data_IF_130929167354
#
_entry.id   IF_130929167354
#
_cell.length_a   1.000
_cell.length_b   1.000
_cell.length_c   1.000
_cell.angle_alpha   90.00
_cell.angle_beta   90.00
_cell.angle_gamma   90.00
#
_symmetry.space_group_name_H-M   'P 1'
#
loop_
_entity.id
_entity.type
_entity.pdbx_description
1 polymer ?
#
# COMPACT_ATOMS: atom_id res chain seq x y z
N UNK A 1 2.73 14.59 -28.04
CA UNK A 1 1.84 14.59 -27.04
C UNK A 1 0.53 14.73 -26.48
N UNK A 2 -0.24 16.33 -26.59
CA UNK A 2 -1.37 16.52 -26.70
C UNK A 2 -2.75 15.64 -27.68
N UNK A 3 -1.56 15.51 -28.99
CA UNK A 3 -2.60 14.65 -29.47
C UNK A 3 -2.60 12.90 -29.43
N UNK A 4 -1.78 12.75 -28.99
CA UNK A 4 -1.30 11.22 -28.89
C UNK A 4 -1.96 10.80 -27.52
N UNK A 5 -1.77 11.90 -26.16
CA UNK A 5 -2.99 11.91 -25.19
C UNK A 5 -4.19 11.94 -25.61
N UNK A 6 -4.65 12.49 -26.12
CA UNK A 6 -6.15 12.55 -26.83
C UNK A 6 -6.52 11.27 -27.53
N UNK A 7 -5.60 11.08 -28.42
CA UNK A 7 -6.05 9.82 -29.46
C UNK A 7 -5.75 8.63 -28.52
N UNK A 8 -5.10 8.28 -27.70
CA UNK A 8 -4.82 7.22 -26.42
C UNK A 8 -6.02 7.21 -25.46
N UNK A 9 -6.73 7.97 -25.16
CA UNK A 9 -7.91 7.79 -24.43
C UNK A 9 -9.21 7.58 -25.49
N UNK A 10 -9.43 8.74 -26.31
CA UNK A 10 -10.75 8.67 -27.30
C UNK A 10 -10.28 7.15 -27.85
N UNK A 11 -9.36 6.37 -28.52
CA UNK A 11 -9.53 4.79 -28.73
C UNK A 11 -9.40 3.94 -27.75
N UNK A 12 -9.15 3.97 -26.15
CA UNK A 12 -9.52 3.08 -25.19
C UNK A 12 -10.43 3.16 -24.55
N UNK A 13 -11.02 4.63 -24.10
CA UNK A 13 -12.76 5.03 -23.33
C UNK A 13 -13.75 4.02 -24.16
N UNK A 14 -13.58 4.21 -25.55
CA UNK A 14 -14.72 3.59 -26.08
C UNK A 14 -15.49 1.91 -25.84
N UNK A 15 -13.97 1.38 -25.46
CA UNK A 15 -14.15 0.07 -25.43
C UNK A 15 -14.41 -0.75 -23.96
N UNK A 16 -15.22 0.53 -22.82
CA UNK A 16 -14.36 -0.25 -21.09
C UNK A 16 -15.63 0.46 -20.44
N UNK A 17 -16.26 1.43 -20.95
CA UNK A 17 -17.49 1.60 -20.20
C UNK A 17 -19.09 0.72 -20.44
N UNK A 18 -19.29 0.72 -18.69
CA UNK A 18 -21.17 0.21 -18.94
C UNK A 18 -21.47 1.64 -18.01
N UNK A 19 -22.95 1.46 -18.87
CA UNK A 19 -23.82 2.94 -18.33
C UNK A 19 -23.73 3.51 -16.95
N UNK A 20 -22.69 4.67 -16.00
CA UNK A 20 -23.20 5.14 -15.35
C UNK A 20 -22.90 7.01 -16.15
N UNK A 21 -23.53 7.07 -15.30
CA UNK A 21 -24.18 9.05 -15.87
C UNK A 21 -22.49 9.90 -15.88
N UNK A 22 -21.69 9.77 -15.23
CA UNK A 22 -20.38 10.16 -15.19
C UNK A 22 -19.41 9.84 -16.35
N UNK A 23 -19.40 8.44 -16.27
CA UNK A 23 -18.76 8.20 -17.55
C UNK A 23 -19.44 8.14 -19.11
N UNK A 24 -20.86 8.68 -19.25
CA UNK A 24 -21.34 8.92 -20.27
C UNK A 24 -20.91 10.66 -20.13
N UNK A 25 -21.28 11.67 -19.21
CA UNK A 25 -20.61 12.98 -19.30
C UNK A 25 -19.63 13.20 -19.76
N UNK A 26 -18.39 12.17 -19.27
CA UNK A 26 -17.16 12.37 -19.49
C UNK A 26 -16.44 11.70 -21.10
N UNK A 27 -17.69 10.46 -21.52
CA UNK A 27 -17.28 9.98 -23.26
C UNK A 27 -17.80 11.24 -23.95
N UNK A 28 -18.91 12.17 -23.50
CA UNK A 28 -19.59 12.68 -24.43
C UNK A 28 -19.08 13.94 -24.47
N UNK A 29 -17.80 14.23 -23.15
CA UNK A 29 -16.49 15.71 -23.36
C UNK A 29 -15.22 15.10 -24.66
N UNK A 30 -15.03 13.90 -24.19
CA UNK A 30 -14.15 13.20 -25.30
C UNK A 30 -14.52 13.05 -26.91
N UNK A 31 -15.80 12.98 -27.02
CA UNK A 31 -16.36 12.86 -28.13
C UNK A 31 -16.46 14.57 -28.94
N UNK A 32 -17.19 15.34 -28.32
CA UNK A 32 -17.48 16.43 -28.42
C UNK A 32 -17.22 17.52 -28.00
N UNK A 33 -16.45 17.75 -26.79
CA UNK A 33 -15.49 18.92 -26.56
C UNK A 33 -16.23 19.58 -25.90
N UNK A 34 -17.26 19.75 -25.48
CA UNK A 34 -18.19 20.60 -24.79
C UNK A 34 -19.16 19.49 -24.47
N UNK A 35 -19.39 20.29 -22.87
CA UNK A 35 -20.76 19.65 -21.95
C UNK A 35 -22.10 20.57 -22.00
N UNK A 36 -23.35 19.76 -22.76
CA UNK A 36 -24.55 20.72 -22.57
C UNK A 36 -24.73 21.03 -20.51
N UNK A 37 -24.83 22.31 -20.52
CA UNK A 37 -24.91 23.00 -19.40
C UNK A 37 -26.45 21.87 -18.63
N UNK A 38 -27.02 21.39 -18.92
CA UNK A 38 -28.00 20.71 -18.95
C UNK A 38 -27.56 19.27 -18.11
N UNK A 39 -26.57 18.96 -18.66
CA UNK A 39 -25.87 17.79 -18.21
C UNK A 39 -25.40 17.68 -16.63
N UNK A 40 -24.92 18.79 -17.25
CA UNK A 40 -23.42 19.06 -15.81
C UNK A 40 -24.53 19.66 -14.70
N UNK A 41 -25.64 20.18 -14.95
CA UNK A 41 -26.61 20.60 -13.49
C UNK A 41 -27.22 18.99 -13.43
N UNK A 42 -27.95 18.55 -14.13
CA UNK A 42 -28.59 17.71 -13.83
C UNK A 42 -27.53 16.76 -12.71
N UNK A 43 -26.74 16.26 -13.27
CA UNK A 43 -24.76 15.35 -12.16
C UNK A 43 -25.11 15.93 -11.02
N UNK A 44 -24.52 17.66 -11.05
CA UNK A 44 -24.60 18.02 -9.69
C UNK A 44 -25.86 17.78 -8.93
N UNK A 45 -27.10 18.05 -9.45
CA UNK A 45 -28.01 18.00 -8.23
C UNK A 45 -28.13 16.66 -8.22
N UNK A 46 -28.01 15.40 -9.05
CA UNK A 46 -27.67 13.82 -8.37
C UNK A 46 -26.80 13.64 -7.12
N UNK A 47 -25.49 13.60 -7.82
CA UNK A 47 -24.52 13.38 -7.05
C UNK A 47 -24.25 13.95 -5.63
N UNK A 48 -24.54 15.56 -5.88
CA UNK A 48 -24.67 16.54 -4.33
C UNK A 48 -25.74 16.81 -3.92
N UNK A 49 -26.98 16.26 -3.92
CA UNK A 49 -28.20 16.53 -3.63
C UNK A 49 -28.11 16.47 -2.30
N UNK A 50 -26.75 15.73 -1.85
CA UNK A 50 -26.86 15.32 -0.07
C UNK A 50 -25.17 15.28 -0.10
N UNK A 51 -24.61 16.28 0.82
CA UNK A 51 -23.29 16.07 1.25
C UNK A 51 -22.62 14.59 2.06
N UNK A 52 -22.06 13.78 1.40
CA UNK A 52 -21.94 12.24 2.28
C UNK A 52 -21.39 12.70 3.73
N UNK A 53 -21.73 11.66 4.60
CA UNK A 53 -21.41 11.61 5.87
C UNK A 53 -20.09 11.13 6.40
N UNK A 54 -19.91 9.85 5.52
CA UNK A 54 -18.58 9.10 5.95
C UNK A 54 -17.34 9.39 5.29
N UNK A 55 -16.26 9.77 5.73
CA UNK A 55 -15.35 10.01 5.37
C UNK A 55 -14.88 9.61 3.65
N UNK A 56 -15.06 8.14 3.49
CA UNK A 56 -14.73 7.20 2.24
C UNK A 56 -15.74 7.99 0.89
N UNK A 57 -16.95 7.73 1.11
CA UNK A 57 -18.20 8.85 0.59
C UNK A 57 -18.28 9.93 0.24
N UNK A 58 -17.48 11.02 0.84
CA UNK A 58 -17.05 12.14 0.78
C UNK A 58 -15.79 12.75 -0.34
N UNK A 59 -14.95 11.68 0.22
CA UNK A 59 -13.51 11.50 -0.11
C UNK A 59 -14.12 11.24 -1.89
N UNK A 60 -14.66 10.45 -2.43
CA UNK A 60 -15.50 9.84 -3.30
C UNK A 60 -16.09 11.74 -4.36
N UNK A 61 -16.74 11.56 -3.81
CA UNK A 61 -17.49 12.96 -4.23
C UNK A 61 -16.43 14.35 -3.98
N UNK A 62 -15.77 14.66 -3.62
CA UNK A 62 -15.01 15.06 -3.82
C UNK A 62 -13.55 15.44 -5.25
N UNK A 63 -13.68 13.79 -5.31
CA UNK A 63 -12.91 13.54 -6.35
C UNK A 63 -13.89 13.42 -7.71
N UNK A 64 -15.08 13.46 -7.64
CA UNK A 64 -15.50 14.09 -8.77
C UNK A 64 -16.05 15.18 -9.28
N UNK A 65 -15.97 16.08 -7.84
CA UNK A 65 -16.06 17.58 -7.59
C UNK A 65 -14.79 18.11 -8.74
N UNK A 66 -13.91 17.82 -8.04
CA UNK A 66 -12.27 18.50 -8.48
C UNK A 66 -12.28 18.15 -9.98
N UNK A 67 -12.44 16.83 -10.30
CA UNK A 67 -12.47 16.52 -11.91
C UNK A 67 -13.68 17.12 -12.78
N UNK A 68 -14.46 17.62 -12.78
CA UNK A 68 -15.42 18.28 -13.03
C UNK A 68 -15.36 19.76 -12.89
N UNK A 69 -14.43 20.53 -12.12
CA UNK A 69 -14.04 21.96 -12.33
C UNK A 69 -12.79 21.69 -12.66
N UNK A 70 -11.95 21.17 -12.97
CA UNK A 70 -11.08 20.87 -13.96
C UNK A 70 -11.13 20.87 -15.36
N UNK A 71 -12.10 19.70 -15.79
CA UNK A 71 -12.63 20.00 -17.44
C UNK A 71 -14.00 21.10 -17.47
N UNK A 72 -14.10 21.32 -16.67
CA UNK A 72 -14.97 23.04 -17.24
C UNK A 72 -14.26 24.18 -17.19
N UNK A 73 -13.17 24.29 -16.90
CA UNK A 73 -12.59 25.56 -16.50
C UNK A 73 -11.93 25.74 -18.09
N UNK A 74 -11.93 24.97 -19.17
CA UNK A 74 -11.51 25.29 -20.66
C UNK A 74 -12.64 25.59 -21.29
N UNK A 75 -14.48 25.90 -21.22
CA UNK A 75 -15.10 26.63 -21.78
C UNK A 75 -15.82 27.46 -21.70
N UNK A 76 -16.55 27.88 -22.93
CA UNK A 76 -16.64 29.34 -23.09
C UNK A 76 -17.99 29.82 -21.78
N UNK A 77 -18.63 28.89 -21.28
CA UNK A 77 -19.32 29.18 -20.26
C UNK A 77 -19.23 29.09 -18.80
N UNK A 78 -19.55 29.91 -18.20
CA UNK A 78 -19.18 30.02 -17.02
C UNK A 78 -20.54 29.25 -16.01
N UNK A 79 -19.64 28.75 -15.25
CA UNK A 79 -20.97 27.81 -14.44
C UNK A 79 -20.69 28.01 -12.80
N UNK A 80 -20.53 29.35 -13.05
CA UNK A 80 -19.92 29.67 -11.41
C UNK A 80 -21.01 29.62 -10.17
N UNK A 81 -22.26 30.02 -11.00
CA UNK A 81 -23.36 30.35 -10.18
C UNK A 81 -23.34 28.98 -9.31
N UNK A 82 -23.84 27.90 -10.57
CA UNK A 82 -24.11 26.29 -10.00
C UNK A 82 -22.86 25.77 -9.29
N UNK A 83 -21.30 25.87 -9.32
CA UNK A 83 -20.27 25.69 -8.37
C UNK A 83 -20.09 26.82 -7.16
N UNK A 84 -20.57 27.95 -7.21
CA UNK A 84 -20.64 28.66 -6.04
C UNK A 84 -20.91 27.90 -4.65
N UNK A 85 -22.79 27.77 -4.85
CA UNK A 85 -23.17 26.98 -3.51
C UNK A 85 -23.00 25.71 -2.79
N UNK A 86 -22.07 25.50 -3.95
CA UNK A 86 -21.77 23.62 -3.76
C UNK A 86 -20.26 23.70 -3.37
N UNK A 87 -19.59 24.36 -3.67
CA UNK A 87 -17.96 24.30 -3.05
C UNK A 87 -18.25 25.24 -1.45
N UNK A 88 -18.73 25.93 -1.17
CA UNK A 88 -18.78 26.78 -0.10
C UNK A 88 -19.51 25.12 0.78
N UNK A 89 -20.47 24.47 0.57
CA UNK A 89 -21.22 23.22 1.35
C UNK A 89 -20.12 22.27 2.02
N UNK A 90 -19.26 21.92 0.46
CA UNK A 90 -18.25 21.27 0.47
C UNK A 90 -17.18 21.74 1.56
N UNK A 91 -17.18 23.19 1.74
CA UNK A 91 -15.58 23.72 2.16
C UNK A 91 -16.16 23.42 3.77
N UNK A 92 -17.53 23.39 4.11
CA UNK A 92 -18.05 23.53 5.37
C UNK A 92 -17.39 22.20 6.42
N UNK A 93 -17.91 21.17 5.65
CA UNK A 93 -17.20 19.77 6.07
C UNK A 93 -16.19 19.92 6.31
N UNK A 94 -15.73 19.33 7.56
CA UNK A 94 -14.74 18.92 8.49
C UNK A 94 -13.93 17.68 8.82
N UNK A 95 -13.32 16.83 8.79
CA UNK A 95 -12.89 15.89 9.17
C UNK A 95 -12.05 15.26 10.27
N UNK A 96 -10.79 14.77 10.83
CA UNK A 96 -10.25 14.54 11.51
C UNK A 96 -9.02 15.20 10.77
N UNK A 97 -7.69 15.61 10.86
CA UNK A 97 -6.51 16.28 10.41
C UNK A 97 -5.98 14.80 9.59
N UNK A 98 -5.94 14.01 10.05
CA UNK A 98 -5.09 12.68 9.61
C UNK A 98 -5.92 12.34 8.07
N UNK A 99 -7.08 13.09 7.99
CA UNK A 99 -7.65 12.60 6.39
C UNK A 99 -7.31 13.46 5.37
N UNK A 100 -5.89 13.77 5.41
CA UNK A 100 -5.33 14.84 4.64
C UNK A 100 -5.36 14.70 2.78
N UNK A 101 -6.06 13.53 2.37
CA UNK A 101 -6.66 13.35 1.20
C UNK A 101 -7.73 14.65 0.87
N UNK A 102 -8.77 14.61 1.86
CA UNK A 102 -9.69 15.16 2.02
C UNK A 102 -9.29 16.70 1.82
N UNK A 103 -8.61 17.10 2.85
CA UNK A 103 -7.66 18.60 3.01
C UNK A 103 -6.95 19.14 1.51
N UNK A 104 -6.52 18.10 1.20
CA UNK A 104 -5.51 18.18 -0.69
C UNK A 104 -6.82 18.67 -1.43
N UNK A 105 -7.91 17.53 -1.29
CA UNK A 105 -8.71 17.65 -2.71
C UNK A 105 -9.37 19.07 -2.20
N UNK A 106 -9.60 19.31 -0.87
CA UNK A 106 -10.68 20.54 -0.38
C UNK A 106 -10.06 22.12 -0.98
N UNK A 107 -8.35 21.96 -0.93
CA UNK A 107 -7.44 22.94 -1.29
C UNK A 107 -7.44 23.04 -2.98
N UNK A 108 -7.33 22.11 -3.45
CA UNK A 108 -7.36 21.95 -4.77
C UNK A 108 -8.72 22.60 -5.73
N UNK A 109 -10.06 22.71 -4.72
CA UNK A 109 -11.58 22.87 -5.19
C UNK A 109 -11.13 24.18 -5.06
N UNK A 110 -10.75 24.92 -3.83
CA UNK A 110 -10.96 26.11 -3.76
C UNK A 110 -9.57 27.03 -4.39
N UNK A 111 -8.61 26.16 -4.80
CA UNK A 111 -7.65 27.05 -5.90
C UNK A 111 -8.74 27.18 -6.96
N UNK A 112 -8.88 26.04 -7.32
CA UNK A 112 -9.46 26.09 -9.11
C UNK A 112 -10.79 27.34 -9.07
N UNK A 113 -11.83 27.38 -8.02
CA UNK A 113 -13.12 28.16 -7.98
C UNK A 113 -12.65 29.82 -7.16
N UNK A 114 -11.02 29.92 -7.37
CA UNK A 114 -10.47 31.34 -6.82
C UNK A 114 -10.77 31.77 -5.28
N UNK A 115 -11.48 31.02 -3.81
CA UNK A 115 -11.95 30.21 -2.92
C UNK A 115 -10.41 30.70 -2.26
N UNK A 116 -10.20 31.51 -0.89
CA UNK A 116 -9.42 31.33 -0.12
C UNK A 116 -9.28 29.91 0.27
N UNK A 117 -8.43 28.94 -0.10
CA UNK A 117 -8.79 27.71 0.86
C UNK A 117 -7.82 28.26 1.69
N UNK A 118 -8.07 27.45 3.11
CA UNK A 118 -7.66 27.00 4.45
C UNK A 118 -6.23 26.42 3.71
N UNK A 119 -5.11 27.13 5.02
CA UNK A 119 -3.83 26.88 4.92
C UNK A 119 -4.02 25.19 5.27
N UNK A 120 -3.89 24.09 3.75
CA UNK A 120 -3.07 22.73 3.89
C UNK A 120 -1.99 22.89 4.25
N UNK A 121 -1.39 22.31 5.49
CA UNK A 121 -0.14 21.61 6.14
C UNK A 121 -0.21 20.16 6.33
N UNK A 122 0.72 19.39 5.24
CA UNK A 122 0.54 18.18 5.72
C UNK A 122 1.78 17.56 6.30
N UNK A 123 0.75 16.10 6.75
CA UNK A 123 1.66 15.93 8.23
C UNK A 123 2.38 14.50 7.74
N UNK A 124 3.22 14.17 7.54
CA UNK A 124 4.08 13.07 7.47
C UNK A 124 4.87 13.06 8.82
N UNK A 125 5.09 11.56 9.11
CA UNK A 125 6.05 11.05 10.24
C UNK A 125 7.48 11.52 9.99
N UNK A 126 8.31 11.82 10.66
CA UNK A 126 9.97 12.02 10.06
C UNK A 126 10.14 10.49 9.01
N UNK A 127 9.91 9.75 9.08
CA UNK A 127 10.43 8.93 8.03
C UNK A 127 10.04 8.97 6.48
N UNK A 128 9.15 9.82 6.52
CA UNK A 128 8.27 10.41 5.28
C UNK A 128 6.70 9.71 5.21
N UNK A 129 6.31 8.44 6.07
CA UNK A 129 5.29 8.12 5.54
C UNK A 129 4.10 9.20 6.44
N UNK A 130 2.82 9.06 5.51
CA UNK A 130 2.02 9.87 6.04
C UNK A 130 1.01 9.09 7.17
N UNK A 131 0.37 10.40 7.83
CA UNK A 131 -0.90 9.42 8.92
C UNK A 131 -1.69 9.71 8.10
N UNK A 132 -2.42 8.31 7.43
CA UNK A 132 -3.53 8.19 6.26
C UNK A 132 -4.39 6.70 6.57
N UNK A 133 -6.34 7.81 7.31
CA UNK A 133 -6.97 6.85 7.23
C UNK A 133 -7.97 7.87 6.48
N UNK A 134 -8.34 6.72 5.64
CA UNK A 134 -9.95 7.34 4.95
C UNK A 134 -11.14 6.64 5.35
N UNK A 135 -10.94 5.18 6.00
CA UNK A 135 -12.10 3.82 6.16
C UNK A 135 -12.96 4.53 7.59
N UNK A 136 -12.46 5.72 8.08
CA UNK A 136 -13.05 5.70 9.80
C UNK A 136 -13.09 5.51 10.70
N UNK A 137 -11.94 3.82 10.67
CA UNK A 137 -11.37 3.65 11.52
C UNK A 137 -10.43 4.47 12.45
N UNK A 138 -9.57 3.68 13.93
CA UNK A 138 -9.40 4.26 14.91
C UNK A 138 -7.98 5.03 14.00
N UNK A 139 -7.95 6.55 14.57
CA UNK A 139 -6.74 6.87 13.97
C UNK A 139 -5.21 5.93 14.38
N UNK A 140 -5.40 5.11 14.99
CA UNK A 140 -4.34 4.53 15.56
C UNK A 140 -4.20 2.83 14.56
N UNK A 141 -4.90 2.92 13.48
CA UNK A 141 -4.91 2.00 12.81
C UNK A 141 -4.29 2.37 11.28
N UNK A 142 -3.25 3.10 11.38
CA UNK A 142 -2.21 3.58 10.24
C UNK A 142 -1.73 2.18 9.28
N UNK A 143 -2.94 1.39 8.33
CA UNK A 143 -2.41 1.22 7.24
C UNK A 143 -2.27 1.96 6.19
N UNK A 144 -1.35 1.99 5.47
CA UNK A 144 -0.75 3.30 4.23
C UNK A 144 -1.98 2.14 3.50
N UNK A 145 -2.33 3.11 2.71
CA UNK A 145 -3.11 2.29 1.39
C UNK A 145 -2.45 2.81 -0.16
N UNK A 146 -1.54 2.32 -0.39
CA UNK A 146 -0.49 2.30 -1.47
C UNK A 146 -1.39 3.47 -2.70
N UNK A 147 -2.72 3.07 -2.88
CA UNK A 147 -3.06 3.83 -4.18
C UNK A 147 -3.47 5.49 -3.59
N UNK A 148 -3.96 5.26 -2.24
CA UNK A 148 -4.00 6.68 -1.86
C UNK A 148 -2.77 7.43 -1.17
N UNK A 149 -2.26 6.68 -1.10
CA UNK A 149 -0.75 7.77 -0.56
C UNK A 149 0.18 8.14 -1.98
N UNK A 150 -0.37 7.15 -3.22
CA UNK A 150 -0.52 7.75 -4.75
C UNK A 150 -0.71 9.01 -4.81
N UNK A 151 -2.53 8.81 -4.69
CA UNK A 151 -2.97 10.14 -4.70
C UNK A 151 -2.67 11.29 -4.07
N UNK A 152 -2.07 11.07 -2.98
CA UNK A 152 -2.29 12.13 -1.77
C UNK A 152 -0.51 12.54 -2.47
N UNK A 153 0.33 11.99 -2.98
CA UNK A 153 1.75 12.54 -3.14
C UNK A 153 1.20 13.26 -4.46
N UNK A 154 0.50 12.78 -5.74
CA UNK A 154 -0.24 13.78 -6.76
C UNK A 154 -0.99 15.22 -6.66
N UNK A 155 -1.84 14.88 -5.46
CA UNK A 155 -2.31 16.29 -4.62
C UNK A 155 -1.56 17.10 -4.58
N UNK A 156 -0.41 16.97 -3.61
CA UNK A 156 0.39 17.75 -3.16
C UNK A 156 1.03 18.16 -3.96
N UNK A 157 2.00 17.50 -5.76
CA UNK A 157 2.53 18.11 -6.45
C UNK A 157 1.63 19.24 -7.06
N UNK A 158 0.55 18.77 -7.51
CA UNK A 158 -0.40 19.99 -7.85
C UNK A 158 -0.47 20.96 -7.10
N UNK A 159 -0.89 20.93 -6.09
CA UNK A 159 -1.33 22.31 -5.03
C UNK A 159 0.14 23.12 -4.97
N UNK A 160 1.45 22.43 -4.84
CA UNK A 160 2.80 22.92 -4.37
C UNK A 160 3.01 23.55 -5.54
N UNK A 161 2.85 23.28 -6.98
CA UNK A 161 2.93 23.91 -8.21
C UNK A 161 2.28 25.50 -8.58
N UNK A 162 0.72 25.12 -7.83
CA UNK A 162 0.04 25.65 -8.17
C UNK A 162 -0.22 27.02 -7.03
N UNK A 163 0.61 26.99 -6.01
CA UNK A 163 0.75 27.91 -4.74
C UNK A 163 2.29 28.01 -4.83
N UNK A 164 3.17 27.83 -5.71
CA UNK A 164 4.51 27.65 -5.51
C UNK A 164 4.95 27.50 -4.49
N UNK A 165 4.44 26.78 -3.53
CA UNK A 165 4.94 26.19 -2.58
C UNK A 165 5.93 24.92 -2.02
N UNK A 166 6.85 25.05 -2.52
CA UNK A 166 8.37 24.11 -1.70
C UNK A 166 8.06 23.67 -0.93
N UNK A 167 7.62 23.68 0.44
CA UNK A 167 7.33 22.55 1.60
C UNK A 167 6.32 21.70 0.74
N UNK A 168 5.26 21.70 0.50
CA UNK A 168 4.28 20.98 -0.18
C UNK A 168 4.85 19.92 -1.21
N UNK A 169 5.81 20.49 -2.12
CA UNK A 169 6.70 19.37 -2.93
C UNK A 169 7.66 18.76 -2.26
N UNK A 170 8.32 19.10 -1.51
CA UNK A 170 9.48 18.23 -0.55
C UNK A 170 9.09 17.26 0.44
N UNK A 171 7.88 17.54 0.99
CA UNK A 171 6.28 16.40 1.39
C UNK A 171 6.11 15.46 0.34
N UNK A 172 6.01 15.35 -0.85
CA UNK A 172 5.32 14.88 -1.63
C UNK A 172 6.59 14.20 -2.40
N UNK A 173 7.56 14.62 -2.54
CA UNK A 173 8.99 13.31 -2.92
C UNK A 173 9.25 12.77 -1.69
N UNK A 174 9.39 13.35 -0.25
CA UNK A 174 9.48 12.27 0.47
C UNK A 174 8.70 11.20 0.60
N UNK A 175 7.12 11.50 0.53
CA UNK A 175 6.18 10.25 0.48
C UNK A 175 6.15 9.33 -0.82
N UNK A 176 6.92 10.17 -1.43
CA UNK A 176 6.84 9.21 -2.86
C UNK A 176 8.57 8.16 -2.87
N UNK A 177 9.63 8.63 -2.17
CA UNK A 177 10.76 8.02 -1.88
C UNK A 177 10.53 6.74 -0.67
N UNK A 178 9.36 7.29 0.14
CA UNK A 178 9.34 6.14 0.84
C UNK A 178 7.95 5.20 0.33
N UNK A 179 7.07 5.39 -0.58
CA UNK A 179 6.61 4.55 -0.94
C UNK A 179 7.46 3.71 -1.77
N UNK A 180 8.10 4.23 -2.49
CA UNK A 180 9.25 3.42 -3.28
C UNK A 180 10.40 1.64 -2.86
N UNK A 181 10.19 2.44 -1.62
CA UNK A 181 10.64 1.68 -0.64
C UNK A 181 9.84 0.26 -0.18
N UNK A 182 8.45 0.38 -0.74
CA UNK A 182 7.76 -0.51 -0.17
C UNK A 182 7.02 -1.50 -1.42
N UNK A 183 8.13 -1.43 -2.72
CA UNK A 183 8.47 -1.83 -4.12
C UNK A 183 8.38 -3.22 -4.05
N UNK A 184 8.69 -4.00 -4.76
CA UNK A 184 9.21 -5.72 -4.76
C UNK A 184 10.61 -4.92 -6.14
N UNK A 185 11.52 -5.80 -6.66
CA UNK A 185 12.36 -5.11 -7.67
C UNK A 185 11.77 -4.99 -8.98
N UNK A 186 10.52 -5.61 -9.09
CA UNK A 186 9.69 -5.75 -9.82
C UNK A 186 8.65 -4.77 -10.12
N UNK A 187 8.62 -3.50 -9.23
CA UNK A 187 7.87 -2.04 -8.99
C UNK A 187 6.10 -2.66 -8.66
N UNK A 188 5.85 -3.95 -7.99
CA UNK A 188 4.67 -4.36 -7.20
C UNK A 188 4.68 -3.65 -5.93
N UNK A 189 3.73 -3.91 -5.17
CA UNK A 189 3.66 -3.29 -3.64
C UNK A 189 4.24 -4.93 -2.80
N UNK A 190 4.79 -4.24 -2.14
CA UNK A 190 5.72 -5.42 -0.79
C UNK A 190 4.60 -5.92 -0.03
N UNK A 191 3.83 -7.52 -0.45
CA UNK A 191 2.76 -7.57 0.09
C UNK A 191 2.45 -8.16 1.98
N UNK A 192 4.01 -7.60 2.71
CA UNK A 192 4.02 -8.00 3.96
C UNK A 192 3.65 -6.59 4.38
N UNK A 193 3.38 -5.76 4.25
CA UNK A 193 2.79 -4.22 4.84
C UNK A 193 1.64 -4.01 4.34
N UNK A 194 1.06 -4.61 3.12
CA UNK A 194 -0.08 -4.08 2.63
C UNK A 194 -1.11 -5.20 2.50
N UNK A 195 -1.04 -5.92 3.84
CA UNK A 195 -2.53 -6.81 4.27
C UNK A 195 -3.85 -6.62 4.03
N UNK A 196 -4.59 -6.26 3.11
CA UNK A 196 -5.65 -6.88 2.59
C UNK A 196 -5.56 -7.79 1.24
N UNK A 197 -5.46 -9.56 1.57
CA UNK A 197 -5.59 -10.47 0.42
C UNK A 197 -6.50 -10.19 -0.60
N UNK A 198 -7.56 -9.36 -0.35
CA UNK A 198 -9.09 -8.76 -0.76
C UNK A 198 -8.80 -7.45 -1.74
N UNK A 199 -7.85 -6.89 -1.62
CA UNK A 199 -7.26 -5.78 -2.38
C UNK A 199 -5.94 -5.37 -2.93
N UNK A 200 -5.23 -6.51 -3.52
CA UNK A 200 -3.88 -6.41 -3.97
C UNK A 200 -4.01 -6.45 -5.15
N UNK A 201 -4.97 -6.51 -6.07
CA UNK A 201 -5.03 -6.47 -7.61
C UNK A 201 -5.33 -4.93 -7.99
N UNK A 202 -4.92 -4.03 -7.79
CA UNK A 202 -5.37 -2.85 -8.14
C UNK A 202 -4.21 -2.26 -8.98
N UNK A 203 -4.31 -2.59 -10.53
CA UNK A 203 -3.33 -2.21 -11.16
C UNK A 203 -3.47 -1.09 -11.36
N UNK A 204 -4.69 -0.01 -10.52
CA UNK A 204 -4.52 1.48 -10.86
C UNK A 204 -3.38 1.95 -9.84
N UNK A 205 -3.05 1.12 -8.63
CA UNK A 205 -1.98 1.43 -7.42
C UNK A 205 -0.44 1.60 -8.43
N UNK A 206 -0.50 0.45 -9.50
CA UNK A 206 0.91 0.47 -10.28
C UNK A 206 1.04 1.51 -11.33
N UNK A 207 -0.11 1.63 -12.12
CA UNK A 207 -0.29 2.82 -12.88
C UNK A 207 0.07 4.46 -11.84
N UNK A 208 -0.57 4.48 -10.86
CA UNK A 208 -0.34 5.69 -10.47
C UNK A 208 1.38 5.75 -10.42
N UNK A 209 2.39 4.99 -9.23
CA UNK A 209 3.32 5.00 -8.91
C UNK A 209 4.59 5.06 -10.63
N UNK A 210 4.04 4.61 -11.91
CA UNK A 210 4.51 4.95 -13.00
C UNK A 210 3.96 6.23 -13.58
N UNK A 211 2.78 6.82 -13.25
CA UNK A 211 2.99 8.40 -13.57
C UNK A 211 3.78 8.97 -12.51
N UNK A 212 3.87 8.98 -11.05
CA UNK A 212 4.27 9.59 -10.58
C UNK A 212 6.16 9.32 -10.82
N UNK A 213 6.23 8.04 -10.70
CA UNK A 213 7.90 7.98 -10.70
C UNK A 213 8.28 8.66 -12.25
N UNK A 214 7.77 8.99 -13.47
CA UNK A 214 8.67 9.36 -14.77
C UNK A 214 8.08 10.88 -14.59
N UNK A 215 7.73 11.62 -13.88
CA UNK A 215 7.84 13.05 -13.26
C UNK A 215 8.25 13.37 -12.52
N UNK A 216 8.44 12.40 -11.41
CA UNK A 216 8.69 13.10 -9.64
C UNK A 216 10.31 13.98 -9.76
N UNK A 217 10.69 13.29 -10.79
CA UNK A 217 11.99 14.23 -10.60
C UNK A 217 12.49 15.33 -11.48
N UNK A 218 11.10 15.47 -12.40
CA UNK A 218 10.94 16.60 -13.46
C UNK A 218 10.56 17.94 -12.55
N UNK A 219 9.92 17.36 -11.35
CA UNK A 219 9.26 18.23 -10.50
C UNK A 219 9.45 19.63 -10.20
N UNK A 220 10.51 19.33 -10.02
CA UNK A 220 11.51 21.10 -9.86
C UNK A 220 11.61 21.94 -11.58
N UNK A 221 11.63 20.82 -12.37
CA UNK A 221 11.46 21.88 -14.01
C UNK A 221 9.90 21.89 -14.32
N UNK A 222 8.80 21.21 -13.92
CA UNK A 222 8.09 21.47 -14.52
C UNK A 222 7.61 22.77 -14.70
N UNK A 223 7.31 23.01 -16.03
CA UNK A 223 7.05 24.58 -16.02
C UNK A 223 5.64 24.46 -16.31
N UNK A 224 5.17 25.43 -15.53
CA UNK A 224 3.73 26.23 -15.86
C UNK A 224 2.76 25.57 -16.97
N UNK A 225 3.30 25.39 -18.28
CA UNK A 225 2.81 24.83 -19.75
C UNK A 225 3.17 23.47 -19.14
N UNK A 226 3.46 22.90 -18.77
CA UNK A 226 3.10 20.77 -18.68
C UNK A 226 1.63 20.72 -18.16
N UNK A 227 1.51 21.54 -16.84
CA UNK A 227 0.50 21.43 -15.94
C UNK A 227 -0.98 21.23 -16.62
N UNK A 228 -1.44 21.86 -17.35
CA UNK A 228 -2.94 21.46 -17.71
C UNK A 228 -3.03 19.78 -18.26
N UNK A 229 -1.74 19.43 -18.93
CA UNK A 229 -1.81 17.34 -18.73
C UNK A 229 -1.87 16.97 -17.67
N UNK A 230 -1.59 17.20 -16.58
CA UNK A 230 -0.93 16.55 -15.48
C UNK A 230 -2.36 16.76 -14.81
N UNK A 231 -2.92 17.63 -14.53
CA UNK A 231 -4.19 17.96 -14.27
C UNK A 231 -5.49 17.15 -15.36
N UNK A 232 -5.24 16.88 -16.52
CA UNK A 232 -6.05 16.12 -17.56
C UNK A 232 -5.47 14.59 -17.38
N UNK A 233 -4.51 14.90 -16.98
CA UNK A 233 -4.07 12.92 -16.98
C UNK A 233 -4.43 12.15 -15.54
N UNK A 234 -4.61 13.27 -14.51
CA UNK A 234 -5.16 13.21 -13.31
C UNK A 234 -6.57 13.05 -13.27
N UNK A 235 -7.29 13.74 -13.99
CA UNK A 235 -8.71 13.87 -13.93
C UNK A 235 -9.52 12.54 -15.05
N UNK A 236 -8.61 12.14 -15.56
CA UNK A 236 -8.62 10.80 -16.75
C UNK A 236 -8.23 9.43 -15.86
N UNK A 237 -7.77 9.81 -14.72
CA UNK A 237 -7.29 8.76 -14.00
C UNK A 237 -8.35 8.37 -12.65
N UNK A 238 -8.81 9.87 -12.36
CA UNK A 238 -10.37 9.92 -11.44
C UNK A 238 -11.09 8.94 -11.79
N UNK A 239 -10.85 8.34 -13.28
CA UNK A 239 -12.41 7.76 -14.18
C UNK A 239 -11.87 6.24 -14.29
N UNK A 240 -11.17 6.14 -13.19
CA UNK A 240 -10.61 4.11 -13.49
C UNK A 240 -10.82 3.70 -14.90
N UNK A 241 -9.56 4.99 -15.89
CA UNK A 241 -9.48 4.16 -16.96
C UNK A 241 -7.98 2.64 -16.39
N UNK A 242 -8.41 2.03 -16.95
CA UNK A 242 -7.29 0.51 -16.59
C UNK A 242 -7.04 0.93 -18.03
N UNK A 243 -5.18 1.68 -17.78
CA UNK A 243 -4.40 1.68 -19.05
C UNK A 243 -2.96 0.43 -18.65
N UNK A 244 -2.81 -0.42 -19.62
CA UNK A 244 -1.42 -1.27 -20.01
C UNK A 244 0.15 0.03 -19.73
N UNK A 245 0.41 0.07 -19.08
CA UNK A 245 1.48 0.82 -19.15
C UNK A 245 2.52 0.12 -19.12
N UNK A 246 3.87 0.22 -19.85
CA UNK A 246 5.29 -0.64 -20.00
C UNK A 246 5.68 -0.04 -19.01
N UNK A 247 6.33 -1.42 -18.01
CA UNK A 247 7.40 -1.26 -16.78
C UNK A 247 8.48 -0.61 -17.58
N UNK A 248 8.49 0.88 -16.89
CA UNK A 248 10.47 1.60 -17.11
C UNK A 248 11.23 1.39 -16.44
N UNK A 249 12.37 1.40 -16.60
CA UNK A 249 13.72 0.86 -15.19
C UNK A 249 13.63 2.53 -15.07
N UNK A 250 12.79 2.79 -13.82
CA UNK A 250 13.17 3.75 -13.52
C UNK A 250 13.48 3.60 -11.69
N UNK A 251 14.56 2.93 -11.44
CA UNK A 251 15.44 2.55 -9.98
C UNK A 251 16.95 2.72 -9.96
N UNK A 252 17.16 4.03 -10.18
CA UNK A 252 18.25 5.03 -9.56
C UNK A 252 18.47 6.19 -8.83
N UNK A 253 17.51 6.16 -7.90
CA UNK A 253 17.62 7.51 -6.97
C UNK A 253 17.77 7.63 -5.83
N UNK A 254 18.92 7.42 -5.15
CA UNK A 254 18.62 7.21 -3.57
C UNK A 254 19.07 8.96 -2.71
N UNK A 255 17.57 9.30 -1.88
CA UNK A 255 17.12 9.90 -1.13
C UNK A 255 18.01 9.29 0.38
N UNK A 256 18.40 10.25 1.30
CA UNK A 256 18.61 10.26 2.68
C UNK A 256 16.98 10.24 3.16
N UNK A 257 16.19 9.32 3.44
CA UNK A 257 15.24 9.38 4.30
C UNK A 257 15.72 9.49 5.67
N UNK A 258 15.15 9.92 6.77
CA UNK A 258 15.19 9.76 8.47
C UNK A 258 14.34 8.04 8.43
N UNK A 259 15.23 7.61 9.23
CA UNK A 259 14.45 5.99 9.12
C UNK A 259 13.39 6.07 10.00
N UNK A 260 12.34 5.38 9.53
CA UNK A 260 11.14 4.70 10.48
C UNK A 260 11.53 4.02 11.60
N UNK A 261 10.95 4.74 12.58
CA UNK A 261 10.91 3.69 14.10
C UNK A 261 10.62 2.10 14.42
N UNK A 262 9.74 1.90 13.28
CA UNK A 262 9.16 0.39 13.63
C UNK A 262 9.38 -0.43 11.78
N UNK A 263 9.89 0.15 11.26
CA UNK A 263 10.96 -0.66 10.17
C UNK A 263 12.29 -0.29 9.49
N UNK A 264 12.50 -1.57 9.35
CA UNK A 264 14.42 -1.67 7.98
C UNK A 264 13.90 -1.77 7.35
N UNK A 265 14.35 -1.02 6.10
CA UNK A 265 14.53 -1.12 4.67
C UNK A 265 16.30 -1.41 3.98
N UNK A 266 16.62 -2.29 3.45
CA UNK A 266 17.74 -3.25 2.95
C UNK A 266 17.65 -2.98 1.20
N UNK A 267 18.32 -2.07 0.54
CA UNK A 267 18.75 -2.25 -0.56
C UNK A 267 20.14 -2.47 -0.78
N UNK A 268 20.39 -3.51 -0.88
CA UNK A 268 22.63 -3.39 -1.01
C UNK A 268 22.68 -4.79 -1.80
N UNK A 269 23.53 -4.88 -2.79
CA UNK A 269 24.38 -6.04 -2.65
C UNK A 269 23.22 -6.91 -3.70
N UNK A 270 22.29 -6.71 -4.10
CA UNK A 270 21.38 -7.59 -4.85
C UNK A 270 20.20 -7.81 -4.20
N UNK A 271 20.53 -7.45 -2.46
CA UNK A 271 19.20 -7.76 -1.58
C UNK A 271 18.49 -6.53 -1.39
N UNK A 272 17.21 -7.39 -1.42
CA UNK A 272 16.17 -6.12 -1.13
C UNK A 272 15.22 -6.80 0.12
N UNK A 273 15.72 -5.34 1.36
CA UNK A 273 14.35 -6.27 2.25
C UNK A 273 14.04 -5.40 3.21
N UNK A 274 12.89 -6.11 3.74
CA UNK A 274 12.00 -5.36 4.03
C UNK A 274 11.81 -5.82 5.81
N UNK A 275 11.87 -4.97 6.85
CA UNK A 275 11.32 -5.74 8.05
C UNK A 275 10.42 -4.61 9.20
N UNK A 276 9.18 -4.86 9.44
CA UNK A 276 8.26 -4.37 9.85
C UNK A 276 7.86 -4.49 11.17
N UNK A 277 7.60 -3.54 11.73
CA UNK A 277 6.79 -4.10 12.98
C UNK A 277 5.35 -3.33 13.06
N UNK A 278 5.02 -2.90 11.63
CA UNK A 278 3.72 -2.19 11.02
C UNK A 278 2.89 -3.51 10.36
N UNK A 279 1.24 -3.03 10.91
CA UNK A 279 0.11 -3.77 10.53
C UNK A 279 -0.71 -4.39 11.00
N UNK A 280 -1.56 -4.53 9.73
CA UNK A 280 -3.01 -5.26 10.63
C UNK A 280 -3.30 -5.99 9.93
N UNK A 281 -3.07 -7.54 10.18
CA UNK A 281 -2.99 -8.60 9.90
C UNK A 281 -1.74 -9.01 8.57
N UNK A 282 -0.68 -8.35 8.76
CA UNK A 282 0.44 -8.29 8.09
C UNK A 282 1.63 -9.19 8.99
N UNK A 283 2.46 -9.55 7.91
CA UNK A 283 3.83 -10.22 8.24
C UNK A 283 5.09 -9.49 8.98
N UNK A 284 6.07 -9.96 9.11
CA UNK A 284 7.00 -9.00 9.95
C UNK A 284 7.94 -8.32 8.96
N UNK A 285 7.81 -8.96 7.09
CA UNK A 285 8.69 -8.45 6.73
C UNK A 285 8.78 -9.58 5.20
N UNK A 286 9.99 -8.76 4.49
CA UNK A 286 9.99 -9.19 2.90
C UNK A 286 11.02 -8.93 2.63
N UNK A 287 12.10 -10.27 1.80
CA UNK A 287 13.24 -10.39 1.36
C UNK A 287 12.83 -10.60 -0.29
N UNK A 288 13.32 -10.39 -0.91
CA UNK A 288 14.38 -10.75 -2.84
C UNK A 288 15.57 -10.50 -2.51
N UNK A 289 16.24 -11.58 -3.34
CA UNK A 289 17.85 -11.52 -3.73
C UNK A 289 17.63 -12.60 -5.19
N UNK A 290 17.91 -12.03 -6.08
CA UNK A 290 17.92 -12.30 -7.82
C UNK A 290 16.45 -12.76 -7.70
N UNK A 291 16.44 -14.15 -8.05
CA UNK A 291 15.29 -14.46 -8.83
C UNK A 291 14.67 -15.51 -7.23
N UNK A 292 15.10 -15.61 -6.14
CA UNK A 292 14.12 -15.70 -4.86
C UNK A 292 13.41 -14.67 -4.03
N UNK A 293 12.06 -15.24 -3.71
CA UNK A 293 12.06 -13.81 -2.48
C UNK A 293 11.27 -14.50 -1.31
N UNK A 294 11.10 -13.91 -0.31
CA UNK A 294 9.96 -13.97 0.82
C UNK A 294 9.32 -13.43 0.19
N UNK A 295 7.65 -13.25 0.25
CA UNK A 295 7.33 -12.05 -0.12
C UNK A 295 6.23 -11.78 1.54
N UNK A 296 6.46 -12.66 2.25
CA UNK A 296 5.70 -12.73 3.93
C UNK A 296 6.03 -13.59 4.55
N UNK A 297 6.34 -13.09 5.80
CA UNK A 297 6.62 -14.22 6.84
C UNK A 297 6.24 -14.15 7.68
N UNK A 298 5.17 -14.68 8.75
CA UNK A 298 4.65 -14.10 9.95
C UNK A 298 3.54 -15.45 10.61
N UNK A 299 3.34 -15.47 11.76
CA UNK A 299 2.55 -16.04 12.93
C UNK A 299 1.08 -16.28 12.43
N UNK A 300 0.50 -17.20 12.76
CA UNK A 300 -0.83 -17.68 12.29
C UNK A 300 -0.93 -18.49 13.70
N UNK A 301 -2.52 -17.78 14.20
CA UNK A 301 -3.38 -18.46 15.52
C UNK A 301 -3.82 -19.81 14.75
N UNK A 302 -4.09 -20.64 15.42
CA UNK A 302 -4.67 -22.08 14.54
C UNK A 302 -6.01 -22.43 15.73
N UNK A 303 -6.62 -23.08 15.14
CA UNK A 303 -6.93 -23.00 14.05
C UNK A 303 -7.49 -22.17 12.57
N UNK A 304 -7.28 -21.83 12.12
CA UNK A 304 -7.84 -20.40 11.02
C UNK A 304 -8.34 -21.61 9.48
N UNK A 305 -9.66 -21.55 9.02
CA UNK A 305 -10.23 -22.10 7.94
C UNK A 305 -9.36 -20.87 7.06
N UNK A 306 -8.97 -19.67 7.04
CA UNK A 306 -8.71 -18.73 5.78
C UNK A 306 -7.70 -17.97 6.03
N UNK A 307 -6.81 -17.99 6.73
CA UNK A 307 -5.32 -17.41 7.28
C UNK A 307 -5.79 -15.92 7.74
N UNK A 308 -7.12 -15.91 7.77
CA UNK A 308 -7.60 -14.41 8.49
C UNK A 308 -6.68 -14.07 9.39
N UNK A 309 -6.32 -15.01 10.73
CA UNK A 309 -5.74 -14.58 11.66
C UNK A 309 -4.15 -14.73 11.40
N UNK A 310 -3.49 -14.58 10.24
CA UNK A 310 -1.99 -14.22 9.64
C UNK A 310 -1.56 -13.28 10.20
N UNK A 311 -0.42 -13.22 10.85
CA UNK A 311 0.60 -11.63 10.89
C UNK A 311 0.31 -10.85 12.31
N UNK A 312 0.78 -10.09 12.43
CA UNK A 312 0.60 -8.78 13.14
C UNK A 312 -0.61 -8.15 13.87
N UNK A 313 -0.70 -7.42 14.86
CA UNK A 313 -1.83 -6.47 15.09
C UNK A 313 -0.86 -5.27 15.62
N UNK A 314 -0.59 -4.67 15.17
CA UNK A 314 0.39 -3.35 15.20
C UNK A 314 1.57 -3.64 16.61
N UNK A 315 2.90 -3.49 15.99
CA UNK A 315 3.65 -2.50 17.65
C UNK A 315 2.59 -1.50 18.50
N UNK A 316 2.82 -2.20 19.69
CA UNK A 316 2.20 -1.19 20.70
C UNK A 316 2.77 0.33 20.25
N UNK A 317 2.37 1.52 19.84
CA UNK A 317 3.14 2.51 19.80
C UNK A 317 3.50 3.79 21.31
N UNK A 318 2.73 3.10 22.38
CA UNK A 318 2.48 3.38 23.48
C UNK A 318 3.27 2.27 24.49
N UNK A 319 4.08 3.11 25.82
CA UNK A 319 4.36 2.53 26.91
C UNK A 319 2.86 2.22 27.56
N UNK A 320 2.32 1.20 27.16
CA UNK A 320 1.04 0.19 28.13
C UNK A 320 1.48 -1.12 28.08
N UNK A 321 1.99 -1.72 29.48
CA UNK A 321 2.43 -3.25 29.66
C UNK A 321 3.80 -3.45 29.72
N UNK A 322 4.56 -2.52 29.85
CA UNK A 322 5.96 -3.01 30.08
C UNK A 322 6.87 -3.55 29.16
N UNK A 323 6.40 -3.40 27.54
CA UNK A 323 7.60 -3.59 26.61
C UNK A 323 7.94 -2.73 26.03
N UNK A 324 9.24 -3.61 26.32
CA UNK A 324 10.50 -2.11 25.28
C UNK A 324 10.12 -1.29 24.71
N UNK A 325 10.66 -0.04 24.01
CA UNK A 325 10.56 0.83 23.14
C UNK A 325 11.42 -0.37 21.52
N UNK A 326 10.82 -0.22 20.34
CA UNK A 326 11.82 -0.44 19.28
C UNK A 326 12.94 -0.38 19.11
N UNK A 327 13.91 -0.79 19.06
CA UNK A 327 15.31 -1.29 18.90
C UNK A 327 15.69 -1.32 17.54
N UNK A 328 16.36 -0.42 16.65
CA UNK A 328 16.68 -0.66 15.36
C UNK A 328 17.98 -0.10 15.29
N UNK A 329 18.26 -0.56 13.99
CA UNK A 329 19.75 0.27 13.40
C UNK A 329 19.62 -0.27 11.83
N UNK A 330 20.57 0.29 11.00
CA UNK A 330 20.39 -0.03 9.10
C UNK A 330 19.80 -1.14 8.98
N UNK A 331 20.23 -2.25 9.82
CA UNK A 331 19.81 -3.58 9.35
C UNK A 331 19.06 -4.66 10.20
N UNK A 332 19.14 -3.99 11.62
CA UNK A 332 18.22 -4.78 13.05
C UNK A 332 17.27 -4.10 13.51
N UNK A 333 16.13 -5.08 13.27
CA UNK A 333 14.77 -4.39 14.01
C UNK A 333 14.25 -5.44 15.30
N UNK A 334 14.24 -4.85 16.49
CA UNK A 334 13.57 -5.38 17.52
C UNK A 334 12.52 -4.94 18.18
N UNK A 335 11.25 -5.72 18.72
CA UNK A 335 9.92 -4.76 19.23
C UNK A 335 9.14 -5.95 19.42
N UNK A 336 7.88 -5.36 20.32
CA UNK A 336 6.98 -6.00 20.11
C UNK A 336 5.94 -5.71 19.83
N UNK A 337 4.80 -7.00 19.14
CA UNK A 337 3.64 -6.81 19.12
C UNK A 337 2.62 -7.95 18.94
N UNK A 338 1.38 -7.82 19.36
CA UNK A 338 0.37 -8.95 19.82
C UNK A 338 -0.11 -9.50 18.57
N UNK A 339 -0.19 -10.58 18.22
CA UNK A 339 -0.93 -11.66 17.48
C UNK A 339 -2.66 -11.01 16.60
N UNK A 340 -2.17 -11.05 15.83
CA UNK A 340 -3.92 -10.50 14.57
C UNK A 340 -4.75 -11.75 14.78
N UNK A 341 -5.92 -11.79 15.78
CA UNK A 341 -7.37 -11.92 15.91
C UNK A 341 -8.03 -11.88 14.83
N UNK A 342 -9.05 -12.56 14.89
CA UNK A 342 -10.66 -13.02 14.65
C UNK A 342 -11.42 -12.97 15.00
N UNK A 343 -12.95 -12.45 14.87
CA UNK A 343 -13.86 -12.85 15.36
C UNK A 343 -14.84 -13.21 14.30
N UNK A 344 -15.58 -14.80 13.74
CA UNK A 344 -15.86 -15.15 12.93
C UNK A 344 -17.21 -14.42 12.43
N UNK A 345 -17.69 -13.97 13.78
CA UNK A 345 -19.12 -13.36 13.73
C UNK A 345 -19.08 -11.36 13.27
N UNK A 346 -17.90 -11.40 13.29
CA UNK A 346 -17.68 -9.99 13.52
C UNK A 346 -17.26 -9.25 11.64
N UNK A 347 -17.29 -10.81 11.13
CA UNK A 347 -17.33 -9.67 9.48
C UNK A 347 -16.18 -9.03 8.87
N UNK A 348 -15.52 -8.77 9.47
CA UNK A 348 -14.48 -8.23 8.72
C UNK A 348 -12.84 -8.17 9.49
N UNK A 349 -12.93 -7.56 11.08
CA UNK A 349 -11.97 -6.43 11.17
C UNK A 349 -11.15 -7.34 12.15
N UNK A 350 -10.13 -7.34 12.16
CA UNK A 350 -8.93 -7.96 13.17
C UNK A 350 -8.94 -6.92 14.42
N UNK A 351 -8.63 -7.71 15.22
CA UNK A 351 -8.06 -7.43 16.83
C UNK A 351 -7.07 -8.15 17.75
N UNK A 352 -6.06 -7.48 18.88
CA UNK A 352 -5.01 -7.74 19.18
C UNK A 352 -5.73 -8.81 20.14
N UNK A 353 -4.54 -10.24 19.57
CA UNK A 353 -4.84 -11.39 20.79
C UNK A 353 -4.10 -11.37 22.16
N UNK A 354 -4.37 -11.99 22.51
CA UNK A 354 -3.67 -11.93 24.10
C UNK A 354 -2.30 -12.65 24.03
N UNK A 355 -1.70 -13.33 23.18
CA UNK A 355 -0.28 -13.35 22.37
C UNK A 355 0.24 -12.16 21.93
N UNK A 356 1.40 -12.26 22.51
CA UNK A 356 2.57 -11.30 22.12
C UNK A 356 3.42 -12.24 21.85
N UNK A 357 4.28 -10.98 20.77
CA UNK A 357 5.42 -11.77 20.07
C UNK A 357 6.28 -10.63 19.70
N UNK A 358 7.60 -10.94 20.47
CA UNK A 358 9.00 -10.33 20.54
C UNK A 358 9.43 -10.90 18.95
N UNK A 359 9.73 -9.66 18.10
CA UNK A 359 10.16 -10.14 17.14
C UNK A 359 12.08 -9.29 17.04
N UNK A 360 12.75 -10.23 16.88
CA UNK A 360 14.13 -9.65 16.33
C UNK A 360 14.83 -10.30 14.92
N UNK A 361 15.07 -9.35 13.92
CA UNK A 361 15.93 -9.13 12.65
C UNK A 361 16.79 -8.69 12.57
N UNK A 362 17.39 -9.42 11.83
CA UNK A 362 18.88 -8.88 11.57
C UNK A 362 19.43 -9.43 9.92
N UNK A 363 19.66 -8.31 9.53
CA UNK A 363 19.94 -8.66 7.88
C UNK A 363 21.87 -8.36 8.07
N UNK A 364 22.30 -9.46 7.30
CA UNK A 364 23.80 -9.48 7.21
C UNK A 364 24.29 -9.91 6.23
N UNK A 365 25.44 -9.47 5.42
CA UNK A 365 25.27 -10.05 3.98
C UNK A 365 25.26 -10.92 3.26
N UNK A 366 25.26 -12.07 3.85
CA UNK A 366 24.95 -13.53 3.14
C UNK A 366 23.93 -14.10 3.80
N UNK A 367 23.65 -13.65 5.26
CA UNK A 367 22.95 -13.76 6.37
C UNK A 367 21.29 -13.48 6.61
N UNK A 368 20.14 -13.65 6.78
CA UNK A 368 18.97 -13.81 7.62
C UNK A 368 19.27 -13.87 8.76
N UNK A 369 18.37 -13.59 9.95
CA UNK A 369 18.19 -14.28 10.88
C UNK A 369 16.82 -13.39 11.81
N UNK A 370 16.28 -14.56 12.05
CA UNK A 370 15.16 -13.87 12.78
C UNK A 370 15.03 -15.02 13.78
N UNK A 371 14.33 -14.19 15.00
CA UNK A 371 13.89 -14.94 16.57
C UNK A 371 12.94 -14.49 17.10
N UNK A 372 12.08 -15.35 16.95
CA UNK A 372 10.84 -15.03 17.68
C UNK A 372 10.35 -15.47 18.84
N UNK A 373 10.23 -14.89 20.02
CA UNK A 373 9.56 -15.21 21.36
C UNK A 373 8.33 -15.34 21.63
N UNK A 374 7.27 -15.69 21.66
CA UNK A 374 5.93 -15.42 21.97
C UNK A 374 5.72 -16.02 23.60
N UNK A 375 4.34 -15.40 23.90
CA UNK A 375 4.05 -14.61 25.29
C UNK A 375 2.51 -14.85 25.22
N UNK A 376 2.15 -15.64 26.04
CA UNK A 376 0.73 -16.14 26.05
C UNK A 376 0.36 -15.27 27.34
N UNK A 377 -0.58 -14.43 27.16
CA UNK A 377 -1.38 -14.37 28.27
C UNK A 377 -2.38 -14.52 28.80
N UNK A 378 -3.52 -15.70 27.77
CA UNK A 378 -4.48 -16.20 27.83
C UNK A 378 -4.53 -17.63 28.11
N UNK A 379 -5.23 -18.32 27.33
CA UNK A 379 -5.18 -19.63 26.90
C UNK A 379 -4.56 -20.12 26.01
N UNK A 380 -3.02 -21.25 26.46
CA UNK A 380 -2.47 -22.01 25.31
C UNK A 380 -2.92 -22.09 23.97
N UNK A 381 -2.12 -21.42 23.09
CA UNK A 381 -2.74 -21.53 21.25
C UNK A 381 -1.82 -22.54 20.92
N UNK A 382 -1.61 -22.93 20.08
CA UNK A 382 -1.20 -23.48 18.74
C UNK A 382 -0.33 -22.33 17.75
N UNK A 383 0.81 -22.24 17.50
CA UNK A 383 0.82 -21.27 16.56
C UNK A 383 1.43 -21.80 15.41
N UNK A 384 1.03 -21.67 14.39
CA UNK A 384 1.74 -22.07 12.54
C UNK A 384 2.68 -20.04 13.00
N UNK A 385 3.77 -20.81 12.00
CA UNK A 385 4.53 -20.14 11.95
C UNK A 385 4.67 -20.11 10.24
N UNK A 386 4.69 -18.76 9.44
CA UNK A 386 3.98 -18.93 8.20
C UNK A 386 5.44 -18.41 7.59
N UNK A 387 5.85 -18.84 6.39
CA UNK A 387 6.43 -18.43 5.32
C UNK A 387 6.15 -18.43 3.62
N UNK A 388 6.28 -17.77 2.96
CA UNK A 388 5.84 -17.49 1.78
C UNK A 388 6.68 -17.01 0.46
N UNK A 389 7.32 -18.24 -0.33
CA UNK A 389 8.37 -17.95 -0.85
C UNK A 389 8.22 -18.47 -2.66
N UNK A 390 8.88 -17.40 -3.14
CA UNK A 390 9.41 -17.90 -4.44
C UNK A 390 10.33 -18.23 -4.79
N UNK A 391 10.09 -19.51 -5.52
CA UNK A 391 11.24 -20.40 -5.67
C UNK A 391 11.07 -21.35 -7.03
N UNK A 392 11.76 -21.75 -7.74
CA UNK A 392 11.79 -23.10 -8.97
C UNK A 392 11.23 -24.67 -8.29
N UNK A 393 12.64 -24.75 -7.16
CA UNK A 393 11.95 -26.02 -6.60
C UNK A 393 12.58 -25.81 -4.78
N UNK A 394 11.80 -27.08 -3.87
CA UNK A 394 12.16 -27.02 -2.73
C UNK A 394 12.54 -28.51 -2.09
N UNK A 395 13.90 -28.49 -1.39
CA UNK A 395 13.81 -29.52 -0.89
C UNK A 395 14.20 -29.60 0.23
N UNK A 396 13.38 -30.63 1.25
CA UNK A 396 13.10 -31.06 2.64
C UNK A 396 14.24 -31.79 2.71
N UNK A 397 15.20 -31.58 3.38
CA UNK A 397 16.44 -32.75 3.66
C UNK A 397 16.03 -33.77 4.44
N UNK A 398 15.97 -34.87 4.00
CA UNK A 398 16.14 -36.47 4.66
C UNK A 398 14.56 -36.39 4.28
N UNK A 399 13.99 -35.75 3.48
CA UNK A 399 12.49 -36.69 3.04
C UNK A 399 11.83 -36.41 1.84
N UNK A 400 12.04 -35.48 0.82
CA UNK A 400 11.56 -34.85 -0.77
C UNK A 400 12.01 -33.88 -1.36
N UNK A 401 11.84 -34.26 -2.34
CA UNK A 401 11.91 -32.61 -3.24
C UNK A 401 10.78 -32.38 -3.90
N UNK A 402 10.61 -31.35 -3.83
CA UNK A 402 9.39 -30.66 -4.49
C UNK A 402 9.46 -29.69 -5.61
N UNK A 403 8.72 -29.61 -6.34
CA UNK A 403 8.95 -28.31 -7.58
C UNK A 403 7.17 -28.15 -7.71
N UNK A 404 7.07 -26.40 -8.05
CA UNK A 404 6.82 -25.34 -7.25
C UNK A 404 5.15 -26.07 -8.49
N UNK A 405 4.98 -27.09 -9.39
CA UNK A 405 3.92 -27.36 -10.31
C UNK A 405 3.61 -28.58 -9.28
N UNK A 406 3.65 -28.94 -8.09
CA UNK A 406 3.49 -30.30 -7.54
C UNK A 406 2.10 -30.00 -6.55
N UNK A 407 1.70 -31.27 -6.27
CA UNK A 407 0.46 -31.32 -5.54
C UNK A 407 0.51 -31.64 -3.97
N UNK A 408 1.46 -32.50 -3.62
CA UNK A 408 1.53 -33.67 -3.03
C UNK A 408 2.86 -31.94 -1.28
N UNK A 409 1.69 -32.52 -0.38
CA UNK A 409 2.42 -31.60 0.84
C UNK A 409 3.45 -32.13 1.69
N UNK A 410 4.44 -31.82 1.82
CA UNK A 410 5.55 -32.59 2.75
C UNK A 410 5.06 -32.31 4.47
N UNK A 411 5.12 -33.48 5.23
CA UNK A 411 5.07 -33.32 6.80
C UNK A 411 6.30 -33.83 7.02
N UNK A 412 7.11 -32.74 7.90
CA UNK A 412 8.59 -33.10 8.35
C UNK A 412 8.87 -32.67 9.67
N UNK A 413 9.87 -33.09 10.20
CA UNK A 413 10.59 -32.55 11.31
C UNK A 413 11.80 -32.04 11.28
N UNK A 414 12.52 -32.14 9.99
CA UNK A 414 13.42 -31.65 9.08
C UNK A 414 13.41 -30.03 9.37
N UNK A 415 15.18 -29.54 9.93
CA UNK A 415 15.39 -28.45 10.21
C UNK A 415 15.65 -27.79 9.21
N UNK A 416 16.16 -28.22 8.09
CA UNK A 416 16.68 -27.87 7.47
C UNK A 416 16.21 -28.18 5.49
N UNK A 417 15.82 -26.87 5.04
CA UNK A 417 15.32 -27.18 3.64
C UNK A 417 16.11 -25.94 2.99
N UNK A 418 16.26 -26.56 1.48
CA UNK A 418 16.74 -25.84 0.71
C UNK A 418 16.06 -25.35 -0.54
N UNK A 419 15.69 -24.07 -0.88
CA UNK A 419 15.10 -23.45 -2.08
C UNK A 419 16.18 -23.13 -3.13
N UNK A 420 15.77 -23.92 -4.19
CA UNK A 420 16.63 -23.68 -5.83
C UNK A 420 15.69 -22.46 -6.52
N UNK A 421 16.74 -22.08 -7.14
CA UNK A 421 16.10 -20.82 -7.77
C UNK A 421 17.15 -21.31 -8.81
N UNK A 422 16.98 -20.45 -10.12
CA UNK A 422 17.88 -20.17 -11.43
C UNK A 422 19.41 -19.96 -11.43
N UNK A 423 19.67 -19.28 -10.25
CA UNK A 423 20.74 -18.60 -9.62
C UNK A 423 21.30 -18.62 -8.66
N UNK A 424 20.57 -19.21 -7.80
CA UNK A 424 21.11 -19.45 -6.18
C UNK A 424 20.44 -20.67 -5.71
N UNK A 425 20.92 -21.36 -4.79
CA UNK A 425 20.62 -22.11 -3.79
C UNK A 425 20.43 -21.39 -2.33
N UNK A 426 18.94 -21.51 -1.66
CA UNK A 426 19.10 -20.53 -0.27
C UNK A 426 18.87 -21.67 0.72
N UNK A 427 19.44 -21.59 1.60
CA UNK A 427 18.86 -22.48 2.93
C UNK A 427 18.41 -22.08 4.37
N UNK A 428 17.14 -22.31 4.58
CA UNK A 428 16.15 -22.31 5.90
C UNK A 428 16.92 -23.35 6.95
N UNK A 429 17.49 -22.70 7.79
CA UNK A 429 17.73 -23.49 8.98
C UNK A 429 16.80 -22.64 10.37
N UNK A 430 16.06 -23.91 10.71
CA UNK A 430 15.13 -23.48 11.79
C UNK A 430 15.12 -24.50 13.18
N UNK A 431 15.01 -23.63 13.96
CA UNK A 431 14.43 -24.57 15.61
C UNK A 431 13.86 -24.06 16.19
N UNK A 432 13.46 -24.74 17.13
CA UNK A 432 12.52 -24.94 17.99
C UNK A 432 10.90 -24.88 17.23
N UNK A 433 10.96 -25.96 16.90
CA UNK A 433 9.45 -26.36 15.73
C UNK A 433 9.13 -27.91 16.43
N UNK A 434 7.77 -27.80 16.37
CA UNK A 434 7.34 -29.35 16.75
C UNK A 434 7.18 -30.28 15.24
N UNK A 435 6.57 -29.82 14.21
CA UNK A 435 6.28 -30.08 12.64
C UNK A 435 6.40 -29.08 12.05
N UNK A 436 7.13 -29.50 10.71
CA UNK A 436 6.94 -28.43 9.70
C UNK A 436 5.76 -29.03 8.35
N UNK A 437 5.36 -28.03 7.49
CA UNK A 437 4.73 -28.71 6.57
C UNK A 437 4.68 -27.88 5.05
N UNK A 438 5.41 -28.27 4.22
CA UNK A 438 5.45 -27.49 3.40
C UNK A 438 4.47 -27.66 1.66
N UNK A 439 3.68 -26.92 1.54
CA UNK A 439 3.17 -26.57 0.26
C UNK A 439 3.03 -26.01 -0.94
N UNK A 440 3.26 -26.88 -2.06
CA UNK A 440 3.15 -26.37 -3.26
C UNK A 440 2.18 -25.33 -3.72
N UNK A 441 2.82 -24.29 -4.83
CA UNK A 441 1.11 -23.69 -5.39
C UNK A 441 0.25 -23.16 -4.27
N UNK A 442 0.43 -21.92 -3.64
CA UNK A 442 -0.23 -21.22 -2.85
C UNK A 442 -0.76 -19.81 -3.48
N UNK A 443 -2.22 -19.33 -3.46
CA UNK A 443 -2.82 -18.48 -4.17
C UNK A 443 -2.78 -17.05 -3.76
N UNK A 444 -2.44 -16.81 -2.62
CA UNK A 444 -2.69 -16.28 -1.80
C UNK A 444 -2.14 -15.09 -1.79
N UNK A 445 -0.46 -14.97 -2.35
CA UNK A 445 0.36 -14.07 -2.61
C UNK A 445 1.34 -13.84 -3.83
N UNK A 446 1.33 -14.69 -5.00
CA UNK A 446 1.94 -15.05 -5.55
C UNK A 446 2.80 -15.89 -5.97
N UNK A 447 3.11 -16.67 -4.04
CA UNK A 447 4.22 -17.39 -4.28
C UNK A 447 4.22 -18.67 -4.86
N UNK A 448 5.36 -19.19 -4.65
CA UNK A 448 5.24 -20.91 -5.49
C UNK A 448 5.37 -21.96 -4.20
N UNK A 449 5.66 -21.58 -3.26
CA UNK A 449 5.65 -22.61 -2.06
C UNK A 449 5.54 -21.96 -0.60
N UNK A 450 4.45 -22.28 0.61
CA UNK A 450 3.83 -22.05 1.45
C UNK A 450 4.27 -22.90 2.79
N UNK A 451 5.49 -22.58 3.44
CA UNK A 451 5.76 -23.33 4.49
C UNK A 451 5.17 -22.75 6.02
N UNK A 452 4.81 -23.73 6.97
CA UNK A 452 4.68 -23.45 8.19
C UNK A 452 5.33 -24.00 8.94
N UNK A 453 5.68 -23.93 9.99
CA UNK A 453 6.24 -24.26 11.30
C UNK A 453 5.05 -24.40 12.36
N UNK A 454 4.90 -25.18 13.06
CA UNK A 454 4.27 -25.60 14.23
C UNK A 454 4.82 -25.34 15.31
N UNK A 455 4.88 -24.67 16.13
CA UNK A 455 4.96 -24.00 17.57
C UNK A 455 4.38 -24.12 18.84
N UNK A 456 4.66 -25.15 19.79
CA UNK A 456 3.80 -25.42 20.84
C UNK A 456 4.65 -25.32 22.30
N UNK A 457 4.20 -24.63 23.03
CA UNK A 457 4.83 -24.51 24.25
C UNK A 457 3.78 -23.33 24.85
N UNK A 458 4.01 -22.67 26.48
CA UNK A 458 3.67 -21.55 27.02
C UNK A 458 4.60 -19.94 26.72
N UNK A 459 5.62 -20.02 26.34
CA UNK A 459 6.46 -19.31 26.02
C UNK A 459 7.56 -19.64 24.86
N UNK A 460 6.73 -20.22 23.85
CA UNK A 460 7.82 -20.88 22.69
C UNK A 460 8.28 -20.13 21.99
N UNK A 461 9.78 -19.95 21.57
CA UNK A 461 10.38 -19.90 20.95
C UNK A 461 10.72 -20.42 19.33
N UNK A 462 11.47 -19.31 18.37
CA UNK A 462 11.50 -20.13 16.95
C UNK A 462 12.68 -19.31 16.44
N UNK A 463 13.49 -19.72 16.08
CA UNK A 463 14.79 -19.15 15.32
C UNK A 463 15.09 -19.71 14.11
N UNK A 464 14.95 -18.82 12.96
CA UNK A 464 15.26 -18.78 11.48
C UNK A 464 16.12 -18.23 10.79
N UNK A 465 17.68 -19.11 10.65
CA UNK A 465 18.72 -18.69 10.19
C UNK A 465 18.07 -19.18 8.24
N UNK A 466 18.70 -17.66 7.41
CA UNK A 466 18.36 -17.71 6.14
C UNK A 466 19.52 -17.47 5.35
N UNK A 467 20.62 -18.53 5.21
CA UNK A 467 21.82 -18.42 4.20
C UNK A 467 21.37 -17.94 2.82
N UNK A 468 21.72 -17.20 1.90
CA UNK A 468 21.89 -17.05 0.96
C UNK A 468 23.03 -16.61 -0.35
#
# INVERSE_FOLDING_TARGET
MKDEITSFFSKKLRHTFDSNTWESLFLFYVDKKVFPKQQITNFIESEFASIEKTPILYYQQLKKLCSLLIFTRGFPYSYDDLFEGLVKRILEKKFPPSFQPIYALQSLISYHYYLQADKFDPVLHNSGMSYFNIEGGMSDLLMPNIKHNYELIIFWVILGVLKNDQNLLEKSQKLFQWQKRCLDKSGNPIKSIWSSPYNLQDDSALLLHQLVSGHIHEIDQLSFSYFPYFEIAISLWFLEVRSNFSKGDLFNQSFNLEEDPASVFIDQNGLKGLMTLRGVNSGFGYMEKDDFAIVSFGPELLPTKEKRGYGIYRACPLKRNGFDNIIKSDSYIRGWAPLSCFDQNSGSTAYPSDVYIEFEGKFDLNKFVLNFNFYNLGKSQTIGFSFFTKASSCEVVDVDFLKSSDSQKICSKSNKIFFYSSCQKILFQTKNFTNLIVSPKNKYWNENFHLTYFIKGDNPTLNVEIVL
#
